data_IF_624645565326
#
_entry.id   IF_624645565326
#
_cell.length_a   1.000
_cell.length_b   1.000
_cell.length_c   1.000
_cell.angle_alpha   90.00
_cell.angle_beta   90.00
_cell.angle_gamma   90.00
#
_symmetry.space_group_name_H-M   'P 1'
#
loop_
_entity.id
_entity.type
_entity.pdbx_description
1 polymer ?
#
# COMPACT_ATOMS: atom_id res chain seq x y z
N UNK A 1 -1.03 17.03 -0.16
CA UNK A 1 0.45 16.25 0.05
C UNK A 1 0.59 16.94 1.85
N UNK A 2 0.62 17.77 2.01
CA UNK A 2 0.99 18.27 3.69
C UNK A 2 -0.29 17.53 4.45
N UNK A 3 -1.81 18.26 4.43
CA UNK A 3 -2.73 17.79 5.23
C UNK A 3 -2.69 16.38 5.28
N UNK A 4 -2.66 15.43 4.77
CA UNK A 4 -2.34 14.36 4.67
C UNK A 4 -1.47 13.32 5.43
N UNK A 5 -0.25 14.25 5.18
CA UNK A 5 1.10 13.84 5.98
C UNK A 5 0.62 14.19 7.26
N UNK A 6 0.80 15.28 7.63
CA UNK A 6 -0.09 15.76 9.10
C UNK A 6 -1.18 14.81 9.57
N UNK A 7 -2.30 14.22 9.06
CA UNK A 7 -2.91 13.33 9.28
C UNK A 7 -2.27 11.78 9.99
N UNK A 8 -1.73 11.19 9.01
CA UNK A 8 -0.79 9.93 9.00
C UNK A 8 0.23 10.44 10.39
N UNK A 9 0.94 11.54 10.59
CA UNK A 9 1.78 11.71 11.62
C UNK A 9 1.30 11.39 13.22
N UNK A 10 0.04 12.27 13.03
CA UNK A 10 -1.04 12.35 14.06
C UNK A 10 -2.15 10.83 14.78
N UNK A 11 -2.27 10.01 13.56
CA UNK A 11 -2.65 8.77 13.36
C UNK A 11 -1.99 7.81 13.85
N UNK A 12 -1.07 7.52 13.36
CA UNK A 12 0.50 6.95 13.71
C UNK A 12 1.24 7.00 14.58
N UNK A 13 1.60 8.27 15.00
CA UNK A 13 2.76 8.55 15.57
C UNK A 13 1.90 9.25 17.36
N UNK A 14 1.35 10.22 16.64
CA UNK A 14 0.98 10.92 18.32
C UNK A 14 0.22 9.93 18.68
N UNK A 15 -1.25 9.41 18.44
CA UNK A 15 -2.19 8.85 18.99
C UNK A 15 -1.68 7.72 19.68
N UNK A 16 -0.28 6.73 18.64
CA UNK A 16 0.11 5.28 19.60
C UNK A 16 0.84 5.99 20.88
N UNK A 17 1.56 7.05 20.77
CA UNK A 17 2.84 7.02 21.70
C UNK A 17 3.98 6.97 20.90
N UNK A 18 3.72 7.01 19.90
CA UNK A 18 5.02 6.83 18.93
C UNK A 18 5.98 8.03 18.58
N UNK A 19 7.03 7.40 18.00
CA UNK A 19 7.97 9.01 17.51
C UNK A 19 7.15 9.50 16.09
N UNK A 20 6.70 11.06 16.57
CA UNK A 20 6.38 11.79 15.38
C UNK A 20 7.15 12.95 14.86
N UNK A 21 7.04 13.41 13.59
CA UNK A 21 7.40 14.03 13.09
C UNK A 21 9.17 14.33 13.01
N UNK A 22 9.77 14.99 13.79
CA UNK A 22 11.60 15.48 13.62
C UNK A 22 11.99 13.98 14.73
N UNK A 23 11.57 13.29 15.37
CA UNK A 23 11.76 12.49 16.25
C UNK A 23 11.63 10.91 15.76
N UNK A 24 11.33 10.90 14.65
CA UNK A 24 11.31 9.76 13.89
C UNK A 24 12.54 9.46 13.37
N UNK A 25 13.06 8.02 13.59
CA UNK A 25 14.79 7.79 13.55
C UNK A 25 14.61 7.25 11.69
N UNK A 26 15.88 7.61 11.34
CA UNK A 26 16.16 7.40 9.71
C UNK A 26 16.24 5.99 9.63
N UNK A 27 15.96 5.27 8.57
CA UNK A 27 15.94 3.99 8.47
C UNK A 27 18.03 3.64 7.65
N UNK A 28 18.23 4.50 7.79
CA UNK A 28 19.82 4.65 7.81
C UNK A 28 20.48 4.64 8.59
N UNK A 29 19.98 4.79 9.71
CA UNK A 29 20.48 4.92 11.34
C UNK A 29 20.38 3.31 11.78
N UNK A 30 21.66 2.44 11.16
CA UNK A 30 21.46 1.21 11.15
C UNK A 30 22.13 0.83 12.93
N UNK A 31 21.34 0.06 13.85
CA UNK A 31 21.86 -0.72 14.40
C UNK A 31 20.75 0.03 16.21
N UNK A 32 20.14 0.99 15.75
CA UNK A 32 18.93 1.41 16.91
C UNK A 32 17.65 0.77 16.56
N UNK A 33 16.70 0.64 17.49
CA UNK A 33 15.29 0.76 17.43
C UNK A 33 14.47 1.74 16.32
N UNK A 34 13.73 1.25 15.38
CA UNK A 34 12.77 2.26 14.64
C UNK A 34 11.69 2.37 15.62
N UNK A 35 11.22 4.14 15.59
CA UNK A 35 10.50 4.63 16.38
C UNK A 35 8.92 4.61 15.81
N UNK A 36 8.68 4.02 14.86
CA UNK A 36 7.72 4.09 13.79
C UNK A 36 6.22 3.41 14.51
N UNK A 37 5.43 4.18 14.37
CA UNK A 37 3.89 3.78 14.94
C UNK A 37 3.04 3.45 13.83
N UNK A 38 2.14 2.53 13.73
CA UNK A 38 1.47 2.31 12.47
C UNK A 38 -0.32 2.40 13.53
N UNK A 39 -1.07 2.92 12.34
CA UNK A 39 -2.35 2.98 12.82
C UNK A 39 -3.47 2.07 11.74
N UNK A 40 -3.76 1.53 12.07
CA UNK A 40 -5.33 0.59 10.89
C UNK A 40 -6.42 0.84 11.29
N UNK A 41 -7.31 1.12 10.32
CA UNK A 41 -8.97 1.63 10.92
C UNK A 41 -9.25 0.37 9.96
N UNK A 42 -10.60 -0.30 10.73
CA UNK A 42 -11.66 -1.47 10.25
C UNK A 42 -13.04 -0.52 9.76
N UNK A 43 -13.37 -0.35 8.87
CA UNK A 43 -14.95 0.08 9.12
C UNK A 43 -15.86 -1.33 8.46
N UNK A 44 -17.17 -1.65 9.40
CA UNK A 44 -17.89 -2.83 8.83
C UNK A 44 -18.76 -2.00 8.45
N UNK A 45 -19.00 -2.59 7.05
CA UNK A 45 -20.17 -2.02 6.45
C UNK A 45 -21.51 -2.39 6.65
N UNK A 46 -21.54 -3.16 6.77
CA UNK A 46 -22.64 -4.54 7.70
C UNK A 46 -23.45 -3.22 8.82
N UNK A 47 -22.48 -2.43 9.37
CA UNK A 47 -23.19 -1.48 10.57
C UNK A 47 -23.66 -0.30 10.22
N UNK A 48 -23.53 0.36 8.99
CA UNK A 48 -24.00 1.18 8.50
C UNK A 48 -25.05 0.95 7.38
N UNK A 49 -24.71 0.90 6.43
CA UNK A 49 -25.73 0.20 5.15
C UNK A 49 -26.14 -0.75 4.79
N UNK A 50 -25.21 -1.97 5.22
CA UNK A 50 -25.27 -3.50 4.63
C UNK A 50 -24.09 -4.06 3.84
N UNK A 51 -23.17 -4.66 3.57
CA UNK A 51 -22.58 -5.28 3.05
C UNK A 51 -23.05 -5.78 1.61
N UNK A 52 -24.19 -5.78 1.67
CA UNK A 52 -24.63 -6.47 -0.01
C UNK A 52 -25.07 -4.78 -0.60
N UNK A 53 -25.33 -3.86 -0.26
CA UNK A 53 -26.12 -2.49 -0.35
C UNK A 53 -24.34 -2.07 -0.71
N UNK A 54 -23.25 -1.50 0.07
CA UNK A 54 -22.33 -1.09 0.08
C UNK A 54 -21.78 -2.08 -1.34
N UNK A 55 -21.29 -3.64 -1.71
CA UNK A 55 -20.62 -4.05 -2.74
C UNK A 55 -22.12 -3.59 -3.92
N UNK A 56 -22.93 -3.31 -3.99
CA UNK A 56 -23.76 -3.14 -5.30
C UNK A 56 -23.27 -1.74 -5.83
N UNK A 57 -23.18 -0.75 -4.80
CA UNK A 57 -22.60 0.57 -5.23
C UNK A 57 -21.40 1.34 -5.21
N UNK A 58 -20.52 0.44 -4.71
CA UNK A 58 -18.86 0.02 -5.14
C UNK A 58 -18.78 -0.47 -6.83
N UNK A 59 -19.83 -1.69 -6.79
CA UNK A 59 -19.78 -2.06 -8.44
C UNK A 59 -20.11 -1.27 -9.34
N UNK A 60 -21.06 -0.15 -9.21
CA UNK A 60 -21.88 0.75 -9.85
C UNK A 60 -20.82 2.30 -9.83
N UNK A 61 -19.99 2.73 -8.86
CA UNK A 61 -18.98 3.59 -8.96
C UNK A 61 -17.95 3.32 -9.99
N UNK A 62 -17.21 1.56 -9.89
CA UNK A 62 -16.09 0.98 -10.73
C UNK A 62 -16.71 1.08 -12.09
N UNK A 63 -18.15 0.87 -12.16
CA UNK A 63 -18.80 0.82 -13.81
C UNK A 63 -18.70 2.65 -13.97
N UNK A 64 -19.07 3.38 -13.41
CA UNK A 64 -18.68 4.80 -13.65
C UNK A 64 -16.89 5.57 -14.05
N UNK A 65 -16.49 4.97 -13.42
CA UNK A 65 -14.95 5.10 -13.27
C UNK A 65 -14.36 4.43 -14.67
N UNK A 66 -14.43 3.39 -14.78
CA UNK A 66 -14.06 2.83 -15.92
C UNK A 66 -15.01 3.22 -17.87
N UNK A 67 -16.12 3.30 -17.17
CA UNK A 67 -17.15 3.92 -18.25
C UNK A 67 -16.65 5.65 -18.81
N UNK A 68 -15.72 6.28 -17.92
CA UNK A 68 -15.11 7.21 -18.41
C UNK A 68 -14.16 7.40 -19.71
N UNK A 69 -14.28 8.87 -19.92
CA UNK A 69 -13.27 9.21 -21.88
C UNK A 69 -11.66 8.70 -20.95
N UNK A 70 -10.86 8.03 -21.51
CA UNK A 70 -9.86 8.13 -21.35
C UNK A 70 -9.05 9.66 -21.94
N UNK A 71 -7.72 10.09 -21.25
CA UNK A 71 -7.02 10.70 -21.56
C UNK A 71 -6.19 10.41 -22.70
N UNK A 72 -5.59 11.49 -23.73
CA UNK A 72 -5.27 10.77 -24.94
C UNK A 72 -3.81 10.38 -24.53
N UNK A 73 -3.63 8.81 -25.50
CA UNK A 73 -2.54 7.97 -25.13
C UNK A 73 -2.95 7.08 -24.27
N UNK A 74 -3.91 7.32 -23.49
CA UNK A 74 -4.37 6.34 -22.15
C UNK A 74 -5.37 5.05 -22.73
N UNK A 75 -5.15 4.25 -22.81
CA UNK A 75 -5.91 2.70 -22.92
C UNK A 75 -7.00 2.39 -22.65
N UNK A 76 -7.06 2.72 -21.28
CA UNK A 76 -8.45 2.20 -20.09
C UNK A 76 -8.15 3.35 -18.93
N UNK A 77 -9.03 3.49 -18.65
CA UNK A 77 -8.55 4.13 -17.08
C UNK A 77 -8.69 2.77 -15.97
N UNK A 78 -7.94 3.09 -15.15
CA UNK A 78 -7.71 1.93 -13.93
C UNK A 78 -8.22 2.33 -12.76
N UNK A 79 -8.24 1.56 -11.78
CA UNK A 79 -8.61 1.59 -10.84
C UNK A 79 -7.49 1.60 -9.56
N UNK A 80 -7.55 2.24 -8.53
CA UNK A 80 -6.57 2.32 -7.63
C UNK A 80 -6.30 0.21 -7.36
N UNK A 81 -5.01 0.25 -7.48
CA UNK A 81 -5.12 -1.37 -6.99
C UNK A 81 -4.92 -2.36 -8.24
N UNK A 82 -6.23 -2.24 -9.32
CA UNK A 82 -5.84 -2.52 -10.48
C UNK A 82 -4.54 -3.21 -11.12
N UNK A 83 -3.91 -2.31 -11.26
CA UNK A 83 -2.28 -2.33 -11.98
C UNK A 83 -1.65 -3.52 -11.30
N UNK A 84 -1.77 -3.42 -9.72
CA UNK A 84 -1.42 -4.32 -8.95
C UNK A 84 -1.42 -5.59 -8.45
N UNK A 85 -3.14 -5.67 -9.45
CA UNK A 85 -3.49 -7.07 -8.69
C UNK A 85 -3.72 -8.03 -10.04
N UNK A 86 -3.50 -7.20 -11.54
CA UNK A 86 -2.74 -7.76 -12.61
C UNK A 86 -1.65 -8.12 -12.97
N UNK A 87 -0.85 -7.11 -11.78
CA UNK A 87 0.62 -8.01 -12.33
C UNK A 87 0.91 -8.95 -11.19
N UNK A 88 0.23 -9.17 -9.90
CA UNK A 88 0.21 -10.36 -8.76
C UNK A 88 -0.63 -11.61 -10.05
N UNK A 89 -1.62 -11.23 -10.55
CA UNK A 89 -2.26 -12.65 -11.35
C UNK A 89 -1.06 -13.06 -12.14
N UNK A 90 0.02 -12.35 -12.87
CA UNK A 90 0.83 -12.55 -13.89
C UNK A 90 2.16 -13.17 -12.99
N UNK A 91 2.55 -12.34 -12.45
CA UNK A 91 3.55 -13.27 -11.50
C UNK A 91 3.39 -14.35 -10.69
N UNK A 92 2.23 -14.88 -10.49
CA UNK A 92 1.89 -15.81 -9.80
C UNK A 92 1.67 -16.82 -11.34
N UNK A 93 1.39 -16.83 -11.72
CA UNK A 93 1.88 -17.52 -13.21
C UNK A 93 3.20 -17.54 -14.10
N UNK A 94 3.70 -16.65 -14.19
CA UNK A 94 4.97 -16.47 -14.56
C UNK A 94 6.13 -16.62 -13.79
N UNK A 95 6.09 -16.07 -12.34
CA UNK A 95 6.95 -16.17 -11.82
C UNK A 95 7.72 -14.48 -11.44
N UNK A 96 8.38 -14.40 -9.93
CA UNK A 96 8.75 -12.82 -9.73
C UNK A 96 9.92 -12.46 -10.34
N UNK A 97 9.74 -11.25 -11.24
CA UNK A 97 10.78 -11.23 -11.74
C UNK A 97 12.30 -10.57 -10.63
N UNK A 98 13.13 -11.23 -10.41
CA UNK A 98 14.80 -10.42 -9.81
C UNK A 98 15.51 -9.76 -10.77
N UNK A 99 16.09 -8.71 -10.14
CA UNK A 99 17.28 -8.21 -10.87
C UNK A 99 18.50 -8.99 -10.45
N UNK A 100 19.59 -9.61 -11.26
CA UNK A 100 20.44 -10.10 -11.08
C UNK A 100 21.30 -9.64 -9.54
N UNK A 101 21.70 -8.52 -9.55
CA UNK A 101 21.84 -7.81 -8.43
C UNK A 101 21.33 -7.95 -6.71
N UNK A 102 20.20 -8.02 -6.96
CA UNK A 102 19.46 -8.48 -5.88
C UNK A 102 19.12 -10.17 -5.55
N UNK A 103 19.70 -10.96 -6.72
CA UNK A 103 19.86 -12.49 -6.71
C UNK A 103 20.99 -12.89 -5.82
N UNK A 104 22.15 -12.05 -6.74
CA UNK A 104 23.41 -12.33 -5.97
C UNK A 104 23.02 -12.06 -4.28
N UNK A 105 23.03 -10.98 -4.17
CA UNK A 105 22.78 -10.42 -2.56
C UNK A 105 21.72 -11.06 -1.59
N UNK A 106 21.00 -12.34 -2.01
CA UNK A 106 19.99 -13.24 -1.31
C UNK A 106 20.71 -14.25 -1.29
N UNK A 107 21.57 -14.68 -2.18
CA UNK A 107 22.53 -16.10 -2.45
C UNK A 107 24.11 -15.80 -1.04
N UNK A 108 24.19 -14.41 -0.76
CA UNK A 108 25.44 -13.97 -0.05
C UNK A 108 24.74 -14.07 1.20
N UNK A 109 23.74 -13.70 1.71
CA UNK A 109 22.42 -13.93 3.26
C UNK A 109 22.54 -14.91 3.52
N UNK A 110 22.24 -16.12 2.49
CA UNK A 110 22.64 -17.76 2.83
C UNK A 110 23.16 -17.93 3.31
N UNK A 111 24.82 -17.87 3.03
CA UNK A 111 25.85 -18.10 3.38
C UNK A 111 26.80 -17.81 4.71
N UNK A 112 25.98 -16.17 5.41
CA UNK A 112 26.22 -15.47 6.69
C UNK A 112 25.43 -16.83 7.87
N UNK A 113 26.00 -17.09 8.53
CA UNK A 113 25.40 -17.81 9.96
C UNK A 113 24.79 -16.25 10.53
N UNK A 114 23.61 -16.30 11.45
CA UNK A 114 23.34 -15.35 11.96
C UNK A 114 24.06 -15.12 13.43
#
# INVERSE_FOLDING_TARGET
GYGIALLIDILAGVLTGSAFGKEVKSLHQLGEFMTLGQCFIAIDPDKMIGIENFKERVDKEIEMIKGSKPSKGVKEVLLPGEREFLEEERRRREGIPIDEKLWKKLEELEKKPF
#
